data_IF_616217001012
#
_entry.id   IF_616217001012
#
_cell.length_a   1.000
_cell.length_b   1.000
_cell.length_c   1.000
_cell.angle_alpha   90.00
_cell.angle_beta   90.00
_cell.angle_gamma   90.00
#
_symmetry.space_group_name_H-M   'P 1'
#
loop_
_entity.id
_entity.type
_entity.pdbx_description
1 polymer ?
#
# COMPACT_ATOMS: atom_id res chain seq x y z
N UNK A 1 -10.70 18.62 12.12
CA UNK A 1 -12.53 18.83 11.14
C UNK A 1 -13.35 17.82 12.09
N UNK A 2 -13.09 16.19 12.28
CA UNK A 2 -13.85 15.66 13.04
C UNK A 2 -14.56 15.78 14.06
N UNK A 3 -13.88 16.70 15.11
CA UNK A 3 -13.97 16.80 16.21
C UNK A 3 -14.80 18.28 16.41
N UNK A 4 -14.70 19.43 15.87
CA UNK A 4 -15.34 19.97 15.42
C UNK A 4 -16.37 20.82 14.49
N UNK A 5 -16.36 19.64 13.51
CA UNK A 5 -17.65 19.82 12.83
C UNK A 5 -17.87 18.51 12.02
N UNK A 6 -18.62 17.47 12.90
CA UNK A 6 -18.94 16.10 12.79
C UNK A 6 -19.53 15.95 12.11
N UNK A 7 -20.72 17.41 11.64
CA UNK A 7 -21.74 16.93 10.12
C UNK A 7 -21.28 16.87 8.99
N UNK A 8 -20.13 17.72 8.88
CA UNK A 8 -19.76 18.10 7.51
C UNK A 8 -18.79 16.76 7.19
N UNK A 9 -18.22 16.34 8.11
CA UNK A 9 -16.99 15.16 8.04
C UNK A 9 -17.84 14.19 8.18
N UNK A 10 -19.01 13.87 8.53
CA UNK A 10 -20.22 12.73 7.95
C UNK A 10 -20.33 12.33 6.59
N UNK A 11 -21.00 14.09 5.80
CA UNK A 11 -21.27 14.20 4.60
C UNK A 11 -20.36 13.91 3.60
N UNK A 12 -19.03 14.13 4.24
CA UNK A 12 -18.22 14.02 2.97
C UNK A 12 -17.28 12.29 2.68
N UNK A 13 -17.45 11.64 4.05
CA UNK A 13 -16.85 10.17 4.23
C UNK A 13 -17.20 9.57 3.13
N UNK A 14 -18.36 9.53 2.49
CA UNK A 14 -19.03 8.09 1.40
C UNK A 14 -18.17 9.25 0.13
N UNK A 15 -17.70 9.95 -0.19
CA UNK A 15 -16.58 10.72 -1.28
C UNK A 15 -15.42 10.41 -1.20
N UNK A 16 -14.95 10.21 0.13
CA UNK A 16 -13.18 10.47 0.30
C UNK A 16 -12.78 9.58 0.04
N UNK A 17 -13.04 7.82 -0.23
CA UNK A 17 -12.85 6.85 -0.90
C UNK A 17 -12.66 7.03 -2.38
N UNK A 18 -13.52 7.97 -3.21
CA UNK A 18 -13.20 7.49 -4.52
C UNK A 18 -12.48 8.72 -4.77
N UNK A 19 -12.40 10.12 -4.30
CA UNK A 19 -11.18 10.62 -4.33
C UNK A 19 -9.93 10.40 -4.00
N UNK A 20 -9.79 9.54 -2.82
CA UNK A 20 -8.16 9.14 -2.72
C UNK A 20 -7.92 8.20 -3.63
N UNK A 21 -8.77 7.26 -4.75
CA UNK A 21 -8.30 6.35 -5.54
C UNK A 21 -7.61 7.48 -6.90
N UNK A 22 -8.64 8.54 -6.94
CA UNK A 22 -8.28 9.24 -8.52
C UNK A 22 -6.69 10.56 -7.48
N UNK A 23 -7.23 10.91 -6.80
CA UNK A 23 -5.53 11.49 -6.93
C UNK A 23 -4.42 10.72 -6.39
N UNK A 24 -4.33 9.68 -5.42
CA UNK A 24 -3.60 8.53 -5.50
C UNK A 24 -3.14 8.05 -7.27
N UNK A 25 -3.59 8.13 -7.94
CA UNK A 25 -3.83 7.38 -9.39
C UNK A 25 -3.06 8.95 -10.08
N UNK A 26 -3.28 9.90 -9.83
CA UNK A 26 -2.69 10.63 -10.61
C UNK A 26 -1.21 11.45 -10.11
N UNK A 27 -0.80 11.27 -8.60
CA UNK A 27 0.34 11.16 -7.55
C UNK A 27 1.20 10.52 -8.29
N UNK A 28 0.97 8.76 -8.68
CA UNK A 28 1.57 8.15 -8.90
C UNK A 28 1.55 7.62 -10.63
N UNK A 29 0.86 8.35 -11.38
CA UNK A 29 0.95 8.39 -12.86
C UNK A 29 2.45 9.25 -13.11
N UNK A 30 2.70 10.23 -12.46
CA UNK A 30 3.78 11.24 -12.87
C UNK A 30 5.08 10.65 -12.89
N UNK A 31 5.80 10.19 -11.80
CA UNK A 31 6.89 9.69 -12.31
C UNK A 31 7.44 8.79 -13.18
N UNK A 32 5.92 7.92 -13.35
CA UNK A 32 6.12 6.52 -14.43
C UNK A 32 5.90 7.00 -15.26
N UNK A 33 5.20 8.29 -15.82
CA UNK A 33 4.86 8.42 -17.28
C UNK A 33 6.11 9.44 -17.57
N UNK A 34 6.72 10.02 -16.80
CA UNK A 34 8.24 11.03 -16.82
C UNK A 34 8.94 10.27 -17.51
N UNK A 35 8.88 8.79 -16.40
CA UNK A 35 10.60 7.95 -16.56
C UNK A 35 9.97 6.44 -17.80
N UNK A 36 8.84 7.03 -18.26
CA UNK A 36 8.51 5.38 -18.74
C UNK A 36 9.75 4.63 -19.75
N UNK A 37 10.44 4.89 -20.71
CA UNK A 37 11.72 4.73 -20.62
C UNK A 37 12.59 3.51 -19.83
N UNK A 38 12.59 4.32 -18.46
CA UNK A 38 13.26 3.28 -17.37
C UNK A 38 12.67 2.11 -17.14
N UNK A 39 10.93 2.83 -16.73
CA UNK A 39 10.12 1.89 -16.13
C UNK A 39 10.05 0.34 -17.14
N UNK A 40 10.40 0.50 -18.89
CA UNK A 40 10.43 -0.51 -19.40
C UNK A 40 11.42 -1.35 -20.10
N UNK A 41 12.80 -0.68 -19.41
CA UNK A 41 13.95 -1.59 -19.14
C UNK A 41 14.07 -2.62 -18.23
N UNK A 42 15.27 -2.52 -18.25
CA UNK A 42 15.56 -3.86 -16.96
C UNK A 42 15.39 -3.39 -15.90
N UNK A 43 16.07 -1.85 -15.57
CA UNK A 43 15.84 -1.00 -14.38
C UNK A 43 14.42 -1.39 -13.76
N UNK A 44 13.41 -1.21 -14.66
CA UNK A 44 11.80 -0.69 -13.96
C UNK A 44 11.50 -2.37 -13.66
N UNK A 45 12.14 -3.34 -14.48
CA UNK A 45 11.38 -4.98 -13.87
C UNK A 45 12.62 -5.19 -12.29
N UNK A 46 13.72 -4.66 -12.29
CA UNK A 46 14.59 -5.00 -11.10
C UNK A 46 13.96 -4.24 -10.20
N UNK A 47 13.93 -3.27 -9.83
CA UNK A 47 12.57 -2.49 -9.09
C UNK A 47 11.38 -3.06 -8.71
N UNK A 48 10.15 -3.41 -10.10
CA UNK A 48 9.37 -4.02 -9.81
C UNK A 48 9.45 -5.71 -9.13
N UNK A 49 10.41 -6.47 -9.22
CA UNK A 49 10.63 -7.75 -8.87
C UNK A 49 11.36 -7.42 -7.13
N UNK A 50 12.18 -6.28 -6.89
CA UNK A 50 12.48 -5.92 -5.33
C UNK A 50 10.90 -5.65 -4.44
N UNK A 51 10.29 -4.51 -5.25
CA UNK A 51 8.99 -3.82 -4.68
C UNK A 51 8.32 -5.28 -4.71
N UNK A 52 7.74 -5.73 -5.00
CA UNK A 52 7.01 -7.42 -5.26
C UNK A 52 7.74 -8.21 -3.40
N UNK A 53 9.06 -8.76 -3.66
CA UNK A 53 9.72 -9.36 -2.69
C UNK A 53 9.53 -8.51 -1.37
N UNK A 54 9.63 -7.49 -1.69
CA UNK A 54 9.69 -6.58 0.50
C UNK A 54 8.18 -6.48 0.33
N UNK A 55 6.74 -6.22 -0.32
CA UNK A 55 5.26 -6.28 0.15
C UNK A 55 5.06 -7.72 0.81
N UNK A 56 5.60 -8.71 0.13
CA UNK A 56 5.31 -9.84 0.21
C UNK A 56 6.03 -10.43 1.30
N UNK A 57 7.56 -10.41 1.82
CA UNK A 57 7.73 -10.57 2.74
C UNK A 57 7.12 -9.83 4.12
N UNK A 58 7.08 -8.59 3.80
CA UNK A 58 6.12 -7.93 4.73
C UNK A 58 4.93 -8.15 5.27
N UNK A 59 4.15 -8.62 4.39
CA UNK A 59 2.79 -9.21 4.54
C UNK A 59 2.95 -10.88 5.37
N UNK A 60 3.80 -11.23 4.87
CA UNK A 60 4.03 -13.19 4.96
C UNK A 60 4.73 -12.74 6.87
N UNK A 61 5.66 -11.98 7.05
CA UNK A 61 6.43 -11.85 8.66
C UNK A 61 5.47 -11.20 9.67
N UNK A 62 4.80 -10.08 8.99
CA UNK A 62 3.67 -9.67 9.72
C UNK A 62 2.59 -10.84 10.29
N UNK A 63 2.39 -11.53 9.12
CA UNK A 63 1.06 -12.71 9.35
C UNK A 63 1.91 -13.79 10.63
N UNK A 64 3.34 -13.86 10.09
CA UNK A 64 3.57 -15.26 10.51
C UNK A 64 4.59 -14.91 12.55
N UNK A 65 4.64 -13.99 12.21
CA UNK A 65 5.52 -13.51 13.67
C UNK A 65 4.30 -13.20 14.70
N UNK A 66 3.31 -12.28 14.14
CA UNK A 66 1.97 -12.10 15.01
C UNK A 66 1.23 -13.59 15.76
N UNK A 67 1.28 -14.06 14.71
CA UNK A 67 0.69 -15.42 15.35
C UNK A 67 1.76 -16.32 15.73
N UNK A 68 2.78 -16.50 15.79
CA UNK A 68 3.98 -16.79 17.27
C UNK A 68 4.12 -15.65 18.46
N UNK A 69 3.63 -14.66 18.10
CA UNK A 69 4.25 -13.71 19.22
C UNK A 69 2.48 -13.93 19.98
N UNK A 70 1.31 -14.07 19.35
CA UNK A 70 0.20 -14.21 20.11
C UNK A 70 -0.70 -15.60 19.89
N UNK A 71 -0.21 -16.74 20.27
CA UNK A 71 -0.47 -17.95 19.47
C UNK A 71 -1.41 -18.45 20.48
N UNK A 72 -1.49 -17.79 21.77
CA UNK A 72 -2.18 -18.35 22.59
C UNK A 72 -3.58 -17.21 22.90
N UNK A 73 -3.89 -15.77 22.23
CA UNK A 73 -4.94 -15.23 21.91
C UNK A 73 -5.97 -15.32 21.45
N UNK A 74 -7.32 -15.51 22.01
CA UNK A 74 -8.39 -16.05 21.01
C UNK A 74 -8.67 -15.17 20.09
N UNK A 75 -7.94 -13.87 19.75
CA UNK A 75 -7.99 -12.70 18.68
C UNK A 75 -7.01 -13.26 17.13
N UNK A 76 -5.79 -14.12 17.61
CA UNK A 76 -4.64 -14.43 16.98
C UNK A 76 -5.73 -14.38 15.14
N UNK A 77 -6.40 -14.42 14.93
CA UNK A 77 -6.33 -14.50 13.56
C UNK A 77 -7.06 -13.60 12.94
N UNK A 78 -7.90 -12.55 13.75
CA UNK A 78 -7.94 -10.75 13.07
C UNK A 78 -6.83 -10.23 13.50
N UNK A 79 -5.56 -10.62 14.69
CA UNK A 79 -4.73 -10.11 14.81
C UNK A 79 -3.81 -10.40 13.94
N UNK A 80 -3.32 -11.33 13.67
CA UNK A 80 -2.27 -11.50 12.26
C UNK A 80 -2.64 -10.80 10.99
N UNK A 81 -4.68 -10.93 10.47
CA UNK A 81 -4.49 -10.49 9.22
C UNK A 81 -4.43 -8.69 9.25
N UNK A 82 -4.33 -8.28 10.35
CA UNK A 82 -4.41 -6.74 10.76
C UNK A 82 -3.10 -6.53 10.84
N UNK A 83 -1.94 -6.68 11.61
CA UNK A 83 -0.68 -6.99 11.94
C UNK A 83 0.29 -7.24 10.31
N UNK A 84 -0.28 -8.22 9.39
CA UNK A 84 0.13 -8.59 8.09
C UNK A 84 -0.54 -7.45 7.06
N UNK A 85 -1.35 -6.63 7.30
CA UNK A 85 -1.68 -5.78 6.85
C UNK A 85 -0.91 -3.98 7.07
N UNK A 86 -0.75 -4.02 8.25
CA UNK A 86 -0.09 -2.70 8.66
C UNK A 86 1.77 -2.73 8.51
N UNK A 87 2.31 -4.08 8.40
CA UNK A 87 3.13 -4.15 7.85
C UNK A 87 3.44 -4.24 6.44
N UNK A 88 2.41 -4.77 5.55
CA UNK A 88 2.44 -4.29 4.06
C UNK A 88 2.47 -3.47 3.22
N UNK A 89 1.29 -3.08 4.25
CA UNK A 89 0.61 -1.55 3.25
C UNK A 89 1.23 -0.30 4.09
N UNK A 90 2.77 -0.19 3.53
CA UNK A 90 3.53 1.23 4.00
C UNK A 90 3.17 2.39 2.98
N UNK A 91 3.15 3.99 3.80
CA UNK A 91 2.67 5.19 3.01
C UNK A 91 3.48 5.20 1.77
N UNK A 92 3.93 4.85 1.22
CA UNK A 92 4.43 4.87 -0.34
C UNK A 92 4.30 5.68 -1.44
N UNK A 93 3.19 6.49 -1.12
CA UNK A 93 3.26 8.00 -0.68
C UNK A 93 3.38 9.54 -0.33
N UNK A 94 4.30 9.10 0.96
CA UNK A 94 5.13 9.67 1.82
C UNK A 94 6.76 9.89 1.23
N UNK A 95 6.78 8.00 0.57
CA UNK A 95 7.83 8.35 0.09
C UNK A 95 8.10 8.72 -1.24
N UNK A 96 6.79 8.55 -2.17
CA UNK A 96 7.04 9.82 -3.25
C UNK A 96 6.97 11.38 -3.16
N UNK A 97 6.28 11.74 -1.99
CA UNK A 97 6.59 12.97 -1.75
C UNK A 97 7.95 13.70 -1.18
N UNK A 98 8.55 12.68 -0.19
CA UNK A 98 9.88 12.57 0.21
C UNK A 98 10.76 12.99 -0.67
N UNK A 99 10.94 11.66 -1.89
CA UNK A 99 11.66 11.73 -3.60
C UNK A 99 11.61 12.95 -4.08
N UNK A 100 9.87 13.92 -4.46
CA UNK A 100 9.96 14.71 -5.57
C UNK A 100 10.41 16.03 -4.29
N UNK A 101 10.36 15.71 -2.95
CA UNK A 101 11.25 16.87 -2.16
C UNK A 101 12.18 17.27 -2.40
N UNK A 102 13.20 16.00 -2.11
CA UNK A 102 14.59 16.18 -1.65
C UNK A 102 15.42 15.22 -3.02
N UNK A 103 15.36 15.03 -4.08
CA UNK A 103 15.75 14.89 -5.18
C UNK A 103 15.38 14.68 -6.24
N UNK A 104 16.42 15.61 -6.91
CA UNK A 104 16.84 16.28 -8.19
C UNK A 104 15.95 15.67 -9.74
N UNK A 105 16.49 13.76 -9.22
CA UNK A 105 16.16 13.17 -10.22
C UNK A 105 14.73 12.72 -9.85
N UNK A 106 13.86 12.67 -11.52
CA UNK A 106 12.23 12.08 -10.82
C UNK A 106 12.97 10.61 -10.78
N UNK A 107 13.54 9.89 -12.13
CA UNK A 107 13.87 8.33 -11.20
C UNK A 107 13.80 7.88 -9.93
N UNK A 108 13.68 8.71 -8.62
CA UNK A 108 13.97 8.39 -7.35
C UNK A 108 12.40 8.13 -7.20
N UNK A 109 11.30 8.86 -7.89
CA UNK A 109 9.47 8.56 -7.55
C UNK A 109 9.70 7.51 -8.28
N UNK A 110 10.08 6.40 -9.11
CA UNK A 110 9.69 5.42 -9.40
C UNK A 110 9.63 4.26 -8.60
N UNK A 111 10.24 4.10 -7.61
CA UNK A 111 10.41 2.88 -7.08
C UNK A 111 8.86 2.82 -6.05
N UNK A 112 8.87 3.62 -5.44
CA UNK A 112 7.56 4.27 -4.19
C UNK A 112 6.54 4.47 -5.34
N UNK A 113 6.56 4.82 -6.86
CA UNK A 113 5.06 4.77 -7.47
C UNK A 113 4.62 3.31 -7.70
N UNK A 114 5.56 2.61 -7.75
CA UNK A 114 5.60 0.89 -8.45
C UNK A 114 4.92 0.49 -6.85
N UNK A 115 5.24 0.60 -5.64
CA UNK A 115 5.03 0.04 -4.79
C UNK A 115 3.64 0.89 -4.22
N UNK A 116 3.31 1.83 -4.22
CA UNK A 116 1.76 2.07 -4.30
C UNK A 116 0.78 1.23 -5.41
N UNK A 117 1.19 0.98 -6.38
CA UNK A 117 0.36 -0.52 -7.06
C UNK A 117 0.83 -1.65 -6.83
N UNK A 118 1.44 -2.39 -6.55
CA UNK A 118 1.86 -3.48 -6.10
C UNK A 118 1.51 -3.96 -4.71
N UNK A 119 1.32 -2.87 -3.34
CA UNK A 119 1.03 -2.84 -2.26
C UNK A 119 -0.45 -2.98 -2.15
N UNK A 120 -1.38 -2.35 -3.04
CA UNK A 120 -2.67 -2.07 -3.65
C UNK A 120 -2.78 -3.69 -3.81
N UNK A 121 -2.68 -3.61 -4.76
CA UNK A 121 -2.83 -5.40 -5.43
C UNK A 121 -3.22 -6.19 -4.69
N UNK A 122 -2.08 -6.29 -4.03
CA UNK A 122 -1.66 -7.37 -3.09
C UNK A 122 -2.40 -7.11 -1.96
N UNK A 123 -3.17 -6.00 -0.95
CA UNK A 123 -4.03 -5.93 -0.23
C UNK A 123 -5.16 -6.29 -0.37
N UNK A 124 -5.69 -6.14 -2.04
CA UNK A 124 -6.87 -6.30 -2.23
C UNK A 124 -7.16 -7.89 -2.97
N UNK A 125 -5.66 -8.43 -3.38
CA UNK A 125 -5.58 -10.15 -3.25
C UNK A 125 -6.12 -10.60 -1.68
N UNK A 126 -5.52 -10.23 -0.83
CA UNK A 126 -5.92 -10.90 0.59
C UNK A 126 -7.28 -10.54 0.77
N UNK A 127 -7.34 -9.67 0.40
CA UNK A 127 -9.14 -9.46 0.85
C UNK A 127 -9.68 -10.13 0.52
N UNK A 128 -9.83 -10.65 -0.97
CA UNK A 128 -10.42 -11.35 -1.37
C UNK A 128 -10.74 -12.78 -1.25
N UNK A 129 -9.13 -13.02 -0.79
CA UNK A 129 -8.49 -14.74 -0.29
C UNK A 129 -9.20 -15.08 1.19
N UNK A 130 -9.27 -13.74 2.11
CA UNK A 130 -9.71 -13.91 4.34
C UNK A 130 -11.18 -13.67 3.78
N UNK A 131 -12.02 -13.03 2.66
CA UNK A 131 -12.93 -12.79 2.96
C UNK A 131 -14.23 -14.19 2.26
N UNK A 132 -13.11 -15.07 0.97
CA UNK A 132 -13.76 -15.94 0.88
C UNK A 132 -14.23 -17.15 2.04
N UNK A 133 -13.22 -17.36 2.99
CA UNK A 133 -13.17 -17.95 4.31
C UNK A 133 -13.87 -18.13 5.19
N UNK A 134 -14.99 -16.90 4.69
CA UNK A 134 -16.15 -16.32 6.36
C UNK A 134 -17.35 -16.71 5.19
N UNK A 135 -17.35 -17.63 4.57
CA UNK A 135 -19.00 -17.58 3.82
C UNK A 135 -18.70 -19.79 3.75
N UNK A 136 -17.74 -20.53 4.58
CA UNK A 136 -17.89 -21.27 4.32
C UNK A 136 -17.60 -22.06 5.79
#
# INVERSE_FOLDING_TARGET
MYRFLPKISSAIRPFLPPLSVVVTSLCVGAPLAININSVLSAFGISVLLVVIALHLSAFVLGYTFTGIAFHNSPDVKPLQRTLSYETGMQSSLLALALANKFFQDPLVGVPPAISVVIMSLMGFSHVMIWGKKKNV
#
